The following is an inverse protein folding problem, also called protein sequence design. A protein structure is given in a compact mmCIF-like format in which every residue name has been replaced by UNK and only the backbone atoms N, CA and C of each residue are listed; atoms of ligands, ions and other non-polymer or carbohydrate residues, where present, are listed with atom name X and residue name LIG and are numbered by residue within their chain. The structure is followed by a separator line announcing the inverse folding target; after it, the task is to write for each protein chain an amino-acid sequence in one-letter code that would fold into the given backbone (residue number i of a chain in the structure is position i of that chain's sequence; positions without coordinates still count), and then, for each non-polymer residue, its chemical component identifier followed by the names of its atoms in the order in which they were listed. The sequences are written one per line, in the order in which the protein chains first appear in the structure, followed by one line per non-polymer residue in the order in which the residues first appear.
data_IF_092708289895
#
_entry.id   IF_092708289895
#
_cell.length_a   1.000
_cell.length_b   1.000
_cell.length_c   1.000
_cell.angle_alpha   90.00
_cell.angle_beta   90.00
_cell.angle_gamma   90.00
#
_symmetry.space_group_name_H-M   'P 1'
#
loop_
_entity.id
_entity.type
_entity.pdbx_description
1 polymer ?
#
# COMPACT_ATOMS: atom_id res chain seq x y z
N UNK A 1 -71.56 13.37 -39.00
CA UNK A 1 -72.02 11.95 -38.81
C UNK A 1 -70.81 11.15 -38.05
N UNK A 2 -70.62 11.76 -36.52
CA UNK A 2 -69.63 12.02 -35.57
C UNK A 2 -69.33 10.70 -34.85
N UNK A 3 -68.91 9.85 -34.77
CA UNK A 3 -68.69 8.68 -34.05
C UNK A 3 -67.40 9.12 -33.01
N UNK A 4 -67.87 9.52 -31.79
CA UNK A 4 -66.94 10.15 -30.44
C UNK A 4 -66.47 9.03 -30.36
N UNK A 5 -65.19 8.39 -30.56
CA UNK A 5 -64.60 7.38 -29.35
C UNK A 5 -63.92 8.03 -28.25
N UNK A 6 -64.70 7.53 -27.31
CA UNK A 6 -64.44 8.11 -25.80
C UNK A 6 -63.09 7.28 -25.54
N UNK A 7 -62.05 7.74 -25.72
CA UNK A 7 -60.64 7.21 -25.13
C UNK A 7 -60.77 7.49 -23.31
N UNK A 8 -61.16 5.96 -23.08
CA UNK A 8 -60.63 5.50 -21.80
C UNK A 8 -59.93 5.61 -21.36
N UNK A 9 -59.05 6.35 -20.97
CA UNK A 9 -57.95 6.66 -20.50
C UNK A 9 -58.06 6.19 -19.07
N UNK A 10 -57.10 5.10 -18.61
CA UNK A 10 -57.07 4.19 -17.45
C UNK A 10 -57.15 5.32 -16.31
N UNK A 11 -57.52 5.11 -15.30
CA UNK A 11 -57.46 5.96 -14.06
C UNK A 11 -56.15 5.90 -13.48
N UNK A 12 -54.52 5.43 -14.04
CA UNK A 12 -53.56 4.64 -13.68
C UNK A 12 -52.58 5.68 -12.69
N UNK A 13 -53.77 7.02 -11.70
CA UNK A 13 -53.19 7.82 -11.53
C UNK A 13 -54.12 7.91 -9.59
N UNK A 14 -54.58 6.55 -9.52
CA UNK A 14 -55.29 6.68 -7.75
C UNK A 14 -53.94 6.18 -7.29
N UNK A 15 -53.76 7.53 -7.01
CA UNK A 15 -52.33 7.63 -6.07
C UNK A 15 -53.35 7.06 -4.54
N UNK A 16 -53.22 5.93 -4.68
CA UNK A 16 -53.64 5.28 -3.01
C UNK A 16 -53.66 6.26 -2.48
N UNK A 17 -54.31 6.86 -1.34
CA UNK A 17 -54.38 8.21 -0.17
C UNK A 17 -53.37 7.21 0.86
N UNK A 18 -52.20 7.13 0.61
CA UNK A 18 -51.96 6.39 1.88
C UNK A 18 -52.39 7.75 3.35
N UNK A 19 -52.68 7.02 4.47
CA UNK A 19 -53.02 7.48 5.44
C UNK A 19 -51.65 8.50 5.97
N UNK A 20 -52.00 9.85 6.51
CA UNK A 20 -50.48 10.48 7.18
C UNK A 20 -50.05 9.74 8.17
N UNK A 21 -50.93 8.70 9.13
CA UNK A 21 -50.37 7.94 10.14
C UNK A 21 -49.49 6.53 9.32
N UNK A 22 -49.95 6.29 7.85
CA UNK A 22 -48.85 5.53 7.42
C UNK A 22 -47.56 5.58 7.12
N UNK A 23 -47.84 6.76 6.70
CA UNK A 23 -46.55 7.23 5.75
C UNK A 23 -45.37 7.92 7.12
N UNK A 24 -46.08 8.59 8.24
CA UNK A 24 -44.85 8.27 9.77
C UNK A 24 -44.64 6.91 10.08
N UNK A 25 -45.43 6.16 9.81
CA UNK A 25 -44.92 4.66 10.57
C UNK A 25 -43.96 4.61 9.57
N UNK A 26 -43.81 4.55 8.39
CA UNK A 26 -42.84 4.12 6.99
C UNK A 26 -41.37 5.20 7.49
N UNK A 27 -41.72 6.74 7.65
CA UNK A 27 -40.89 7.01 8.31
C UNK A 27 -39.85 6.59 9.63
N UNK A 28 -40.64 6.37 10.48
CA UNK A 28 -40.04 6.04 11.82
C UNK A 28 -39.24 4.25 11.89
N UNK A 29 -39.69 3.74 10.65
CA UNK A 29 -39.07 2.62 10.23
C UNK A 29 -37.81 3.12 9.53
N UNK A 30 -37.79 3.55 8.54
CA UNK A 30 -36.26 4.22 7.81
C UNK A 30 -35.52 4.71 8.69
N UNK A 31 -36.14 5.55 9.77
CA UNK A 31 -35.00 6.05 10.51
C UNK A 31 -34.41 5.27 11.66
N UNK A 32 -34.85 4.04 12.33
CA UNK A 32 -34.67 2.82 12.83
C UNK A 32 -33.78 2.57 11.92
N UNK A 33 -33.63 1.80 10.86
CA UNK A 33 -33.06 1.22 10.32
C UNK A 33 -31.21 1.94 9.85
N UNK A 34 -31.56 3.18 10.37
CA UNK A 34 -30.15 4.02 9.97
C UNK A 34 -29.50 3.88 11.48
N UNK A 35 -30.12 3.51 12.58
CA UNK A 35 -29.27 3.23 13.72
C UNK A 35 -28.03 2.48 13.50
N UNK A 36 -28.51 1.48 13.28
CA UNK A 36 -27.36 0.47 13.14
C UNK A 36 -26.64 0.12 11.90
N UNK A 37 -26.89 1.04 10.95
CA UNK A 37 -25.86 1.46 10.02
C UNK A 37 -24.91 2.46 10.25
N UNK A 38 -25.29 3.62 11.18
CA UNK A 38 -24.36 4.34 11.55
C UNK A 38 -23.28 4.14 12.79
N UNK A 39 -23.93 2.91 13.58
CA UNK A 39 -23.22 2.45 14.92
C UNK A 39 -21.75 1.63 13.57
N UNK A 40 -22.44 0.58 12.67
CA UNK A 40 -21.78 0.17 12.05
C UNK A 40 -20.66 0.70 11.38
N UNK A 41 -21.01 1.88 10.52
CA UNK A 41 -20.23 2.88 10.24
C UNK A 41 -18.70 3.56 11.22
N UNK A 42 -19.79 4.25 12.61
CA UNK A 42 -18.81 4.38 13.39
C UNK A 42 -17.66 3.77 13.93
N UNK A 43 -18.21 2.14 14.54
CA UNK A 43 -17.32 1.38 14.53
C UNK A 43 -15.98 1.16 13.17
N UNK A 44 -16.59 1.28 12.27
CA UNK A 44 -15.86 0.54 11.27
C UNK A 44 -14.66 2.35 11.17
N UNK A 45 -15.17 3.55 11.20
CA UNK A 45 -13.80 4.56 11.33
C UNK A 45 -13.09 4.91 12.36
N UNK A 46 -14.10 4.20 13.73
CA UNK A 46 -13.10 4.07 15.28
C UNK A 46 -11.80 3.47 15.11
N UNK A 47 -12.27 1.76 14.21
CA UNK A 47 -11.13 0.70 13.95
C UNK A 47 -10.21 1.38 13.09
N UNK A 48 -10.75 2.12 11.70
CA UNK A 48 -9.81 2.56 10.88
C UNK A 48 -8.68 3.91 11.91
N UNK A 49 -9.00 4.69 12.94
CA UNK A 49 -8.57 5.31 13.49
C UNK A 49 -7.82 4.62 14.72
N UNK A 50 -8.12 3.59 15.05
CA UNK A 50 -7.54 3.03 15.87
C UNK A 50 -6.60 2.31 15.14
N UNK A 51 -6.31 1.60 13.99
CA UNK A 51 -5.27 1.45 12.78
C UNK A 51 -4.20 2.35 12.81
N UNK A 52 -4.62 3.40 12.49
CA UNK A 52 -3.89 4.59 12.04
C UNK A 52 -2.95 4.67 13.49
N UNK A 53 -3.59 4.69 14.09
CA UNK A 53 -2.86 5.22 15.51
C UNK A 53 -2.11 3.87 16.19
N UNK A 54 -2.10 2.76 15.79
CA UNK A 54 -1.44 1.44 15.55
C UNK A 54 -0.11 1.72 14.91
N UNK A 55 0.06 2.30 13.73
CA UNK A 55 0.99 2.63 12.82
C UNK A 55 2.15 3.24 13.62
N UNK A 56 1.85 4.24 15.03
CA UNK A 56 3.17 4.08 15.69
C UNK A 56 3.75 3.75 16.52
N UNK A 57 3.01 2.67 16.67
CA UNK A 57 3.97 1.76 17.26
C UNK A 57 4.84 0.35 16.46
N UNK A 58 6.23 1.12 17.16
CA UNK A 58 6.88 0.08 15.62
C UNK A 58 6.92 -1.63 15.95
N UNK A 59 6.91 -2.10 14.64
CA UNK A 59 6.70 -3.18 14.51
C UNK A 59 5.64 -4.15 14.56
N UNK A 60 4.57 -3.50 14.18
CA UNK A 60 2.93 -3.70 13.46
C UNK A 60 2.89 -3.95 12.55
N UNK A 61 2.66 -4.95 11.59
CA UNK A 61 3.07 -5.33 10.22
C UNK A 61 2.09 -4.40 9.46
N UNK A 62 3.12 -3.55 8.52
CA UNK A 62 2.08 -2.92 7.48
C UNK A 62 1.06 -3.35 6.82
N UNK A 63 1.35 -4.66 6.55
CA UNK A 63 0.23 -5.07 6.16
C UNK A 63 -1.42 -5.22 6.52
N UNK A 64 -1.20 -5.15 8.08
CA UNK A 64 -2.48 -4.72 8.58
C UNK A 64 -3.09 -3.72 8.97
N UNK A 65 -2.08 -2.42 8.92
CA UNK A 65 -2.37 -1.35 8.89
C UNK A 65 -3.11 -0.90 7.57
N UNK A 66 -2.34 -1.74 6.05
CA UNK A 66 -3.17 -1.38 5.00
C UNK A 66 -4.71 -2.11 4.85
N UNK A 67 -4.65 -3.48 5.21
CA UNK A 67 -5.54 -3.74 5.00
C UNK A 67 -7.19 -3.87 5.62
N UNK A 68 -6.58 -3.44 7.15
CA UNK A 68 -7.69 -3.28 7.90
C UNK A 68 -8.74 -2.01 7.58
N UNK A 69 -8.17 -0.77 7.02
CA UNK A 69 -8.61 0.45 6.33
C UNK A 69 -9.68 -0.44 5.54
N UNK A 70 -9.30 -0.85 4.20
CA UNK A 70 -9.53 -1.40 2.89
C UNK A 70 -10.87 -2.47 3.35
N UNK A 71 -11.16 -3.27 4.44
CA UNK A 71 -12.09 -4.15 5.15
C UNK A 71 -13.28 -2.89 5.50
N UNK A 72 -13.01 -2.43 6.51
CA UNK A 72 -13.81 -1.06 7.08
C UNK A 72 -14.12 -0.15 6.17
N UNK A 73 -13.98 0.32 4.94
CA UNK A 73 -14.40 0.95 4.28
C UNK A 73 -15.20 0.34 2.95
N UNK A 74 -14.72 -1.47 2.57
CA UNK A 74 -16.12 -2.23 2.24
C UNK A 74 -17.02 -2.21 2.71
N UNK A 75 -16.60 -2.84 4.19
CA UNK A 75 -17.94 -2.86 5.21
C UNK A 75 -18.99 -1.32 4.82
N UNK A 76 -18.23 -0.43 5.04
CA UNK A 76 -19.13 1.69 5.44
C UNK A 76 -19.72 1.38 3.67
N UNK A 77 -18.99 0.93 1.96
CA UNK A 77 -19.78 0.84 1.18
C UNK A 77 -20.90 -0.33 0.92
N UNK A 78 -21.01 -1.31 1.96
CA UNK A 78 -21.76 -2.28 1.48
C UNK A 78 -23.34 -1.97 2.66
N UNK A 79 -23.14 -0.96 3.72
CA UNK A 79 -23.79 -0.70 4.51
C UNK A 79 -24.53 0.77 3.75
N UNK A 80 -23.79 1.35 3.01
CA UNK A 80 -24.51 2.50 2.30
C UNK A 80 -25.21 2.16 1.23
N UNK A 81 -24.48 1.02 0.66
CA UNK A 81 -25.26 0.21 -0.72
C UNK A 81 -26.85 -0.04 -0.19
N UNK A 82 -26.77 -0.79 1.30
CA UNK A 82 -28.22 -1.34 2.24
C UNK A 82 -28.88 -0.17 1.99
N UNK A 83 -28.49 0.94 2.67
CA UNK A 83 -29.87 1.76 2.93
C UNK A 83 -30.05 2.28 1.57
N UNK A 84 -29.35 2.92 0.58
CA UNK A 84 -29.73 3.08 -0.79
C UNK A 84 -30.60 2.29 -1.56
N UNK A 85 -30.89 1.11 -0.94
CA UNK A 85 -31.50 -0.25 -1.68
C UNK A 85 -32.66 -0.51 -0.89
N UNK A 86 -32.66 0.18 0.38
CA UNK A 86 -34.17 -0.34 1.34
C UNK A 86 -34.45 1.11 1.32
N UNK A 87 -34.13 1.91 1.06
CA UNK A 87 -34.82 3.49 1.42
C UNK A 87 -35.42 4.09 0.59
N UNK A 88 -37.01 4.44 0.27
CA UNK A 88 -37.62 5.00 -1.10
C UNK A 88 -37.10 6.03 -1.19
N UNK A 89 -36.91 7.36 -0.77
CA UNK A 89 -36.56 8.19 -0.77
C UNK A 89 -35.04 8.56 -0.98
N UNK A 90 -34.94 9.18 -1.71
CA UNK A 90 -33.31 10.01 -2.11
C UNK A 90 -32.63 10.48 -0.56
N UNK A 91 -33.19 11.25 0.33
CA UNK A 91 -32.33 11.77 1.39
C UNK A 91 -31.95 10.75 2.77
N UNK A 92 -32.44 9.52 3.13
CA UNK A 92 -31.57 8.85 3.93
C UNK A 92 -30.37 9.02 3.60
N UNK A 93 -30.23 7.74 2.39
CA UNK A 93 -28.54 7.72 1.91
C UNK A 93 -27.75 8.79 1.74
N UNK A 94 -28.15 10.32 1.81
CA UNK A 94 -27.27 11.33 1.54
C UNK A 94 -27.30 11.46 3.25
N UNK A 95 -28.11 11.86 4.27
CA UNK A 95 -28.23 12.16 5.58
C UNK A 95 -26.99 11.03 5.70
N UNK A 96 -27.13 9.86 5.96
CA UNK A 96 -26.47 8.62 6.29
C UNK A 96 -24.71 8.93 6.15
N UNK A 97 -24.92 9.35 4.13
CA UNK A 97 -23.41 9.98 3.65
C UNK A 97 -22.94 10.93 4.79
N UNK A 98 -23.58 12.02 4.55
CA UNK A 98 -23.44 13.25 5.22
C UNK A 98 -22.90 12.95 6.77
N UNK A 99 -23.02 12.11 7.67
CA UNK A 99 -22.83 11.66 8.75
C UNK A 99 -21.56 11.14 9.24
N UNK A 100 -21.43 9.83 8.06
CA UNK A 100 -19.77 9.49 7.72
C UNK A 100 -18.85 10.03 7.30
N UNK A 101 -19.09 11.08 6.09
CA UNK A 101 -18.08 12.32 6.11
C UNK A 101 -17.78 12.77 7.17
N UNK A 102 -19.08 13.60 7.87
CA UNK A 102 -18.19 14.13 9.38
C UNK A 102 -17.65 13.36 10.29
N UNK A 103 -18.31 11.84 10.84
CA UNK A 103 -17.67 11.26 11.28
C UNK A 103 -15.88 10.63 10.40
N UNK A 104 -15.74 10.64 10.09
CA UNK A 104 -14.65 10.65 9.11
C UNK A 104 -13.49 11.97 9.48
N UNK A 105 -13.81 13.15 9.03
CA UNK A 105 -13.07 13.94 9.43
C UNK A 105 -13.02 14.19 10.90
N UNK A 106 -13.96 14.21 11.90
CA UNK A 106 -13.78 13.92 13.27
C UNK A 106 -12.75 13.04 13.43
N UNK A 107 -12.66 11.63 13.20
CA UNK A 107 -12.17 10.54 13.18
C UNK A 107 -10.61 10.68 12.92
N UNK A 108 -10.42 10.80 11.68
CA UNK A 108 -9.15 11.28 10.82
C UNK A 108 -8.33 12.59 11.20
N UNK A 109 -8.62 13.46 11.59
CA UNK A 109 -8.30 14.57 11.36
C UNK A 109 -8.47 15.87 10.73
N UNK A 110 -8.56 16.88 10.60
CA UNK A 110 -9.04 18.06 9.38
C UNK A 110 -7.48 18.74 9.22
N UNK A 111 -7.46 17.74 7.71
CA UNK A 111 -6.12 19.00 7.30
C UNK A 111 -7.07 19.60 5.89
N UNK A 112 -6.52 20.55 4.96
CA UNK A 112 -7.14 21.01 3.91
C UNK A 112 -7.47 19.77 2.84
N UNK A 113 -6.24 18.71 2.90
CA UNK A 113 -6.25 17.50 1.73
C UNK A 113 -7.93 16.93 2.00
N UNK A 114 -7.80 16.59 3.25
CA UNK A 114 -9.54 15.51 3.81
C UNK A 114 -10.97 16.32 3.68
N UNK A 115 -10.38 17.62 3.56
CA UNK A 115 -11.53 18.84 3.36
C UNK A 115 -12.60 18.39 1.61
N UNK A 116 -10.82 18.68 1.20
CA UNK A 116 -11.24 18.55 -0.40
C UNK A 116 -12.14 17.44 -1.14
N UNK A 117 -11.22 15.73 -0.26
CA UNK A 117 -11.81 14.19 -0.18
C UNK A 117 -12.94 14.46 0.24
N UNK A 118 -13.47 14.98 1.35
CA UNK A 118 -14.47 14.75 2.01
C UNK A 118 -16.28 15.94 1.37
N UNK A 119 -15.61 16.52 0.27
CA UNK A 119 -16.74 17.01 -0.69
C UNK A 119 -16.59 16.52 -2.04
N UNK A 120 -15.82 15.75 -2.22
CA UNK A 120 -15.96 14.75 -3.34
C UNK A 120 -16.70 13.22 -2.62
N UNK A 121 -16.48 13.17 -2.18
CA UNK A 121 -17.25 11.73 -1.51
C UNK A 121 -18.59 12.04 -1.46
N UNK A 122 -18.71 13.05 -0.53
CA UNK A 122 -20.11 13.39 -0.41
C UNK A 122 -21.21 14.13 -1.75
N UNK A 123 -20.32 14.60 -2.67
CA UNK A 123 -20.92 14.68 -3.76
C UNK A 123 -21.21 13.73 -4.74
N UNK A 124 -20.08 12.54 -5.04
CA UNK A 124 -20.46 10.88 -5.14
C UNK A 124 -21.35 10.16 -4.66
N UNK A 125 -21.58 10.57 -3.18
CA UNK A 125 -22.44 9.62 -2.64
C UNK A 125 -24.20 10.45 -3.04
N UNK A 126 -24.34 11.94 -3.32
CA UNK A 126 -25.61 12.45 -3.60
C UNK A 126 -25.91 12.14 -4.54
N UNK A 127 -24.55 12.29 -5.41
CA UNK A 127 -24.79 11.62 -7.19
C UNK A 127 -25.34 9.81 -7.12
N UNK A 128 -24.86 9.08 -6.64
CA UNK A 128 -24.86 7.54 -6.57
C UNK A 128 -26.12 7.36 -6.02
N UNK A 129 -26.78 8.10 -5.02
CA UNK A 129 -28.08 7.82 -4.25
C UNK A 129 -29.09 8.34 -5.39
N UNK A 130 -28.86 9.07 -5.79
CA UNK A 130 -29.68 9.62 -7.35
C UNK A 130 -29.68 8.72 -8.21
N UNK A 131 -28.91 8.38 -8.40
CA UNK A 131 -28.77 7.20 -9.93
C UNK A 131 -29.27 5.78 -9.26
N UNK A 132 -29.15 5.73 -8.06
CA UNK A 132 -29.86 4.14 -7.22
C UNK A 132 -31.23 4.28 -7.33
N UNK A 133 -31.94 5.32 -7.18
CA UNK A 133 -33.32 5.99 -7.01
C UNK A 133 -33.65 6.17 -8.27
N UNK A 134 -33.45 6.62 -9.20
CA UNK A 134 -33.69 6.49 -10.24
C UNK A 134 -34.08 5.13 -11.33
N UNK A 135 -32.89 4.31 -10.58
CA UNK A 135 -32.94 3.01 -11.83
C UNK A 135 -33.81 2.12 -10.52
N UNK A 136 -34.34 2.36 -9.77
CA UNK A 136 -35.55 1.91 -8.99
C UNK A 136 -36.64 2.18 -9.40
N UNK A 137 -36.76 3.69 -9.47
CA UNK A 137 -38.23 4.03 -10.14
C UNK A 137 -38.24 3.50 -11.78
N UNK A 138 -37.40 3.68 -12.29
CA UNK A 138 -36.99 2.89 -13.77
C UNK A 138 -37.22 1.44 -13.72
N UNK A 139 -37.14 0.27 -13.08
CA UNK A 139 -36.76 -0.89 -12.69
C UNK A 139 -38.01 -1.54 -11.74
N UNK A 140 -39.30 -2.54 -12.04
CA UNK A 140 -40.01 -2.58 -11.53
C UNK A 140 -39.23 -4.12 -11.07
N UNK A 141 -38.37 -4.74 -11.43
CA UNK A 141 -37.25 -5.46 -11.30
C UNK A 141 -35.77 -4.60 -11.03
N UNK A 142 -35.80 -4.79 -9.32
CA UNK A 142 -34.21 -4.21 -9.05
C UNK A 142 -33.29 -5.06 -9.39
N UNK A 143 -32.51 -4.70 -10.67
CA UNK A 143 -31.09 -6.14 -10.87
C UNK A 143 -30.57 -5.41 -10.45
N UNK A 144 -30.19 -5.49 -8.68
CA UNK A 144 -29.40 -4.93 -7.91
C UNK A 144 -27.88 -5.55 -8.36
N UNK A 145 -27.68 -6.77 -9.02
CA UNK A 145 -26.58 -6.85 -9.76
C UNK A 145 -26.17 -5.71 -10.39
N UNK A 146 -26.59 -4.95 -11.27
CA UNK A 146 -26.68 -3.79 -12.10
C UNK A 146 -26.19 -2.60 -11.87
N UNK A 147 -27.16 -2.18 -10.96
CA UNK A 147 -26.66 -0.96 -9.87
C UNK A 147 -25.00 -1.04 -9.08
N UNK A 148 -25.34 -2.54 -8.46
CA UNK A 148 -24.04 -2.41 -7.88
C UNK A 148 -22.77 -2.73 -8.58
N UNK A 149 -22.69 -3.50 -9.78
CA UNK A 149 -21.40 -3.48 -10.74
C UNK A 149 -21.11 -2.28 -11.42
N UNK A 150 -21.87 -1.22 -11.37
CA UNK A 150 -21.32 0.20 -11.57
C UNK A 150 -21.23 1.43 -10.59
N UNK A 151 -21.74 1.16 -9.82
CA UNK A 151 -21.76 2.02 -8.51
C UNK A 151 -20.46 2.31 -7.93
N UNK A 152 -20.20 0.84 -7.20
CA UNK A 152 -18.90 0.32 -6.67
C UNK A 152 -17.75 0.27 -7.08
N UNK A 153 -17.48 0.22 -8.33
CA UNK A 153 -15.82 0.52 -8.92
C UNK A 153 -15.84 1.95 -8.89
N UNK A 154 -16.79 3.18 -8.86
CA UNK A 154 -16.68 4.49 -8.73
C UNK A 154 -16.30 5.03 -7.22
N UNK A 155 -17.06 3.86 -6.57
CA UNK A 155 -17.06 4.05 -4.89
C UNK A 155 -15.47 3.78 -4.62
N UNK A 156 -15.19 2.88 -4.77
CA UNK A 156 -13.83 2.04 -4.64
C UNK A 156 -12.58 2.76 -5.16
N UNK A 157 -12.91 3.34 -6.32
CA UNK A 157 -11.80 4.18 -7.01
C UNK A 157 -11.40 5.20 -6.22
N UNK A 158 -12.52 6.13 -5.55
CA UNK A 158 -12.50 7.44 -4.63
C UNK A 158 -12.20 7.25 -3.43
N UNK A 159 -12.67 5.82 -2.62
CA UNK A 159 -12.37 5.24 -1.95
C UNK A 159 -10.52 5.08 -1.60
N UNK A 160 -10.31 4.47 -2.90
CA UNK A 160 -8.82 4.22 -2.71
C UNK A 160 -7.87 5.46 -2.66
N UNK A 161 -8.39 6.49 -3.27
CA UNK A 161 -8.13 7.73 -3.94
C UNK A 161 -7.44 8.52 -2.44
N UNK A 162 -8.31 8.37 -1.40
CA UNK A 162 -7.83 8.73 0.33
C UNK A 162 -6.86 8.04 0.83
N UNK A 163 -6.41 7.07 0.84
CA UNK A 163 -5.21 6.63 1.52
C UNK A 163 -4.14 6.99 0.54
N UNK A 164 -4.09 7.27 -0.87
CA UNK A 164 -3.55 7.24 -2.10
C UNK A 164 -2.94 8.90 -1.83
N UNK A 165 -3.99 9.51 -1.68
CA UNK A 165 -3.42 11.44 -0.97
C UNK A 165 -2.90 11.37 0.12
N UNK A 166 -3.28 11.11 1.49
CA UNK A 166 -2.67 10.98 2.76
C UNK A 166 -1.32 10.46 2.26
N UNK A 167 -1.01 9.09 1.42
CA UNK A 167 0.33 8.92 1.72
C UNK A 167 1.55 9.56 0.84
N UNK A 168 0.37 9.92 -0.15
CA UNK A 168 1.50 10.96 -1.59
C UNK A 168 2.02 12.35 -0.23
N UNK A 169 0.49 12.87 0.67
CA UNK A 169 1.06 14.31 1.52
C UNK A 169 2.11 13.78 2.60
N UNK A 170 2.04 12.51 3.09
CA UNK A 170 2.94 12.29 4.55
C UNK A 170 4.74 11.92 3.75
N UNK A 171 4.27 11.27 2.64
CA UNK A 171 5.56 11.00 1.98
C UNK A 171 6.45 12.08 1.31
N UNK A 172 5.53 13.36 0.53
CA UNK A 172 5.85 14.69 0.47
C UNK A 172 6.46 15.39 1.34
N UNK A 173 5.81 15.47 2.50
CA UNK A 173 6.15 16.10 3.62
C UNK A 173 7.95 15.50 4.27
N UNK A 174 7.83 14.30 4.66
CA UNK A 174 9.41 13.18 4.42
C UNK A 174 10.25 13.51 3.85
N UNK A 175 9.77 13.54 2.01
CA UNK A 175 11.06 13.75 1.21
C UNK A 175 11.64 15.20 1.11
N UNK A 176 10.51 16.37 1.30
CA UNK A 176 11.09 17.57 1.86
C UNK A 176 12.10 17.65 2.26
N UNK A 177 12.02 17.14 4.27
CA UNK A 177 13.16 17.58 5.08
C UNK A 177 13.95 16.14 5.17
N UNK A 178 14.02 15.04 4.92
CA UNK A 178 14.33 14.23 4.66
C UNK A 178 15.15 13.50 3.33
N UNK A 179 16.56 13.35 3.40
CA UNK A 179 17.33 12.92 2.34
C UNK A 179 16.69 11.42 1.56
N UNK A 180 16.71 11.05 0.83
CA UNK A 180 15.63 9.89 0.11
C UNK A 180 16.49 8.45 0.48
N UNK A 181 16.74 8.13 2.16
CA UNK A 181 17.20 7.14 2.50
C UNK A 181 16.65 5.78 2.04
N UNK A 182 17.56 4.64 1.43
CA UNK A 182 16.40 3.59 1.57
C UNK A 182 16.77 2.33 2.86
N UNK A 183 15.93 2.52 3.94
CA UNK A 183 15.90 1.50 5.30
C UNK A 183 16.97 0.11 4.75
N UNK A 184 17.60 0.12 5.54
CA UNK A 184 18.67 -1.01 5.58
C UNK A 184 18.23 -2.50 5.13
N UNK A 185 17.07 -3.01 5.89
CA UNK A 185 16.05 -3.77 5.15
C UNK A 185 15.99 -4.25 3.89
N UNK A 186 15.39 -3.15 3.35
CA UNK A 186 14.86 -3.00 1.70
C UNK A 186 16.57 -3.55 1.21
N UNK A 187 17.70 -2.75 1.46
CA UNK A 187 18.49 -3.27 0.53
C UNK A 187 19.26 -4.60 1.02
N UNK A 188 18.88 -5.07 2.41
CA UNK A 188 19.32 -6.38 2.55
C UNK A 188 18.49 -7.61 1.81
N UNK A 189 17.33 -7.03 1.44
CA UNK A 189 15.75 -7.90 1.14
C UNK A 189 16.49 -8.07 -0.56
N UNK A 190 17.36 -7.17 -0.77
CA UNK A 190 17.58 -6.99 -2.77
C UNK A 190 19.04 -7.79 -2.78
N UNK A 191 19.73 -7.19 -2.08
CA UNK A 191 21.06 -8.35 -1.98
C UNK A 191 20.90 -9.43 -1.45
N UNK A 192 20.33 -9.97 -0.22
CA UNK A 192 20.15 -11.35 0.04
C UNK A 192 20.67 -12.41 -0.90
N UNK A 193 19.45 -12.21 -1.92
CA UNK A 193 19.43 -13.25 -3.32
C UNK A 193 20.46 -13.45 -4.05
N UNK A 194 21.52 -12.07 -3.85
CA UNK A 194 22.60 -12.10 -4.46
C UNK A 194 23.64 -12.28 -3.90
N UNK A 195 23.74 -12.49 -2.67
CA UNK A 195 25.22 -13.09 -1.69
C UNK A 195 25.20 -14.09 -2.25
N UNK A 196 25.00 -15.33 -2.93
CA UNK A 196 25.52 -16.45 -2.76
C UNK A 196 26.40 -16.29 -4.08
N UNK A 197 25.85 -15.57 -5.38
CA UNK A 197 26.68 -15.14 -6.38
C UNK A 197 27.48 -14.29 -6.15
N UNK A 198 27.78 -13.51 -4.97
CA UNK A 198 29.01 -12.23 -4.63
C UNK A 198 30.18 -13.45 -4.09
N UNK A 199 29.67 -14.18 -3.44
CA UNK A 199 30.47 -15.31 -2.64
C UNK A 199 31.40 -15.82 -3.73
N UNK A 200 30.59 -16.44 -4.60
CA UNK A 200 31.81 -16.94 -5.35
C UNK A 200 32.96 -15.80 -6.31
N UNK A 201 32.86 -14.72 -6.42
CA UNK A 201 33.25 -13.45 -7.27
C UNK A 201 34.66 -12.93 -5.97
N UNK A 202 34.19 -12.75 -4.84
CA UNK A 202 34.29 -11.92 -4.06
C UNK A 202 34.68 -12.98 -2.53
N UNK A 203 35.57 -14.04 -2.06
CA UNK A 203 35.72 -15.14 -1.07
C UNK A 203 35.37 -14.03 -0.32
N UNK A 204 34.93 -14.67 1.32
CA UNK A 204 34.84 -13.86 2.18
C UNK A 204 33.45 -12.99 2.42
N UNK A 205 32.94 -12.59 1.62
CA UNK A 205 31.76 -11.28 0.84
C UNK A 205 30.54 -12.19 1.75
N UNK A 206 29.93 -11.35 3.09
CA UNK A 206 29.09 -11.52 4.06
C UNK A 206 28.20 -9.85 3.88
N UNK A 207 27.14 -10.46 3.70
CA UNK A 207 26.55 -8.98 4.39
C UNK A 207 26.49 -8.18 5.97
N UNK A 208 26.80 -8.89 6.32
CA UNK A 208 27.16 -8.86 7.72
C UNK A 208 28.40 -9.09 8.38
N UNK A 209 29.98 -9.24 7.37
CA UNK A 209 30.61 -9.12 7.51
C UNK A 209 30.98 -7.12 8.07
N UNK A 210 31.92 -7.29 8.95
CA UNK A 210 32.65 -5.77 9.10
C UNK A 210 33.49 -5.40 7.69
N UNK A 211 33.17 -4.25 7.42
CA UNK A 211 33.70 -4.34 5.82
C UNK A 211 35.13 -3.68 5.55
N UNK A 212 35.82 -3.36 7.28
CA UNK A 212 37.22 -3.24 7.12
C UNK A 212 38.00 -4.83 6.76
N UNK A 213 37.12 -5.90 7.67
CA UNK A 213 37.71 -7.31 7.58
C UNK A 213 37.46 -7.78 6.13
N UNK A 214 36.41 -7.48 5.64
CA UNK A 214 35.52 -7.90 4.60
C UNK A 214 37.39 -7.21 3.18
N UNK A 215 37.57 -5.57 3.35
CA UNK A 215 38.37 -5.07 2.39
C UNK A 215 39.65 -5.69 2.68
N UNK A 216 40.30 -5.44 3.87
CA UNK A 216 41.35 -6.31 4.03
C UNK A 216 41.52 -7.61 3.77
N UNK A 217 40.67 -8.73 4.03
CA UNK A 217 40.63 -10.11 3.33
C UNK A 217 40.60 -9.93 1.59
N UNK A 218 39.83 -9.00 1.13
CA UNK A 218 40.04 -8.65 -0.41
C UNK A 218 40.95 -8.26 -1.21
N UNK A 219 42.23 -7.47 -0.28
CA UNK A 219 43.12 -6.63 -0.30
C UNK A 219 44.22 -7.69 -0.60
N UNK A 220 44.45 -8.78 0.48
CA UNK A 220 45.01 -9.96 1.04
C UNK A 220 45.52 -10.80 -0.27
N UNK A 221 43.78 -11.00 -0.45
CA UNK A 221 43.10 -12.22 -1.91
C UNK A 221 44.15 -11.70 -3.26
N UNK A 222 43.69 -10.54 -3.40
CA UNK A 222 44.46 -9.64 -4.77
C UNK A 222 46.08 -9.99 -4.78
N UNK A 223 45.86 -9.28 -3.50
CA UNK A 223 47.92 -9.39 -3.65
C UNK A 223 48.57 -11.06 -3.54
N UNK A 224 47.86 -11.56 -3.23
CA UNK A 224 48.01 -13.48 -3.31
C UNK A 224 48.04 -13.60 -5.17
N UNK A 225 46.97 -13.44 -5.41
CA UNK A 225 46.60 -13.39 -6.81
C UNK A 225 47.60 -12.81 -7.60
N UNK A 226 48.36 -11.72 -7.05
CA UNK A 226 49.19 -10.90 -8.15
C UNK A 226 50.33 -11.58 -8.13
N UNK A 227 50.92 -12.31 -6.80
CA UNK A 227 52.13 -12.75 -6.93
C UNK A 227 52.20 -14.21 -7.32
N UNK A 228 51.14 -14.90 -7.37
CA UNK A 228 50.81 -16.32 -7.93
C UNK A 228 51.62 -16.18 -9.53
N UNK A 229 52.55 -17.01 -9.31
CA UNK A 229 53.28 -16.95 -10.98
C UNK A 229 54.70 -16.14 -10.64
N UNK A 230 54.88 -15.71 -9.65
CA UNK A 230 56.59 -14.65 -9.27
C UNK A 230 56.68 -15.69 -8.31
N UNK A 231 58.23 -16.08 -9.21
CA UNK A 231 59.41 -16.88 -8.53
C UNK A 231 60.70 -16.14 -7.40
N UNK A 232 60.36 -14.61 -7.77
CA UNK A 232 61.14 -13.85 -7.62
C UNK A 232 61.24 -13.50 -5.60
N UNK A 233 62.32 -12.72 -5.28
CA UNK A 233 62.35 -12.12 -4.29
C UNK A 233 61.21 -11.23 -4.33
N UNK A 234 60.35 -11.01 -2.66
CA UNK A 234 59.04 -10.25 -2.58
C UNK A 234 59.21 -8.41 -3.09
N UNK A 235 58.89 -8.02 -4.14
CA UNK A 235 58.36 -7.04 -4.61
C UNK A 235 58.40 -5.72 -3.65
N UNK A 236 59.37 -4.86 -3.65
CA UNK A 236 60.09 -3.66 -2.23
C UNK A 236 59.14 -2.81 -1.64
N UNK A 237 57.32 -3.13 -2.70
CA UNK A 237 56.31 -2.10 -2.14
C UNK A 237 55.50 -3.39 -1.57
N UNK A 238 55.73 -4.39 -1.05
CA UNK A 238 55.16 -5.43 -0.27
C UNK A 238 55.99 -5.65 0.86
N UNK A 239 57.27 -5.02 1.44
CA UNK A 239 57.91 -5.53 2.35
C UNK A 239 57.24 -5.69 3.76
N UNK A 240 56.48 -4.67 3.44
CA UNK A 240 55.03 -4.37 4.82
C UNK A 240 54.74 -5.64 5.16
N UNK A 241 54.09 -6.34 4.30
CA UNK A 241 53.09 -7.89 4.02
C UNK A 241 54.42 -9.04 4.40
N UNK A 242 55.39 -8.72 3.96
CA UNK A 242 56.44 -9.62 4.50
C UNK A 242 56.68 -10.04 5.61
N UNK A 243 56.99 -8.10 6.28
CA UNK A 243 57.33 -8.33 8.05
C UNK A 243 55.95 -8.97 8.87
N UNK A 244 54.58 -8.74 8.14
CA UNK A 244 53.36 -9.38 8.69
C UNK A 244 53.16 -10.98 8.67
N UNK A 245 54.13 -11.53 7.61
CA UNK A 245 54.02 -12.68 7.76
C UNK A 245 55.09 -13.64 8.85
N UNK A 246 56.26 -12.74 8.69
CA UNK A 246 57.39 -12.98 9.42
C UNK A 246 56.86 -12.95 11.55
N UNK A 247 55.77 -11.72 11.52
CA UNK A 247 55.26 -12.01 12.67
C UNK A 247 54.29 -12.51 12.96
N UNK A 248 54.36 -13.37 12.05
CA UNK A 248 53.27 -14.42 12.22
C UNK A 248 53.82 -15.75 12.24
N UNK A 249 55.26 -16.16 12.38
CA UNK A 249 55.63 -16.69 12.19
C UNK A 249 56.48 -17.56 10.66
N UNK A 250 56.16 -16.60 9.77
CA UNK A 250 56.01 -17.68 8.28
C UNK A 250 57.37 -16.63 7.58
N UNK A 251 58.22 -17.32 7.57
CA UNK A 251 59.54 -16.91 6.82
C UNK A 251 59.63 -16.65 5.77
N UNK A 252 59.12 -15.30 4.82
CA UNK A 252 58.36 -15.55 3.27
C UNK A 252 59.53 -14.47 2.49
N UNK A 253 60.94 -15.33 2.11
CA UNK A 253 61.96 -14.64 1.19
C UNK A 253 61.54 -14.36 0.05
N UNK A 254 60.73 -15.20 -0.60
CA UNK A 254 60.13 -15.60 -2.05
C UNK A 254 58.58 -14.72 -2.00
N UNK A 255 58.34 -14.60 -3.51
CA UNK A 255 57.22 -13.88 -3.55
C UNK A 255 55.89 -15.00 -3.50
N UNK A 256 56.27 -16.12 -3.89
CA UNK A 256 55.82 -17.73 -4.12
C UNK A 256 55.50 -17.40 -2.43
N UNK A 257 56.94 -17.51 -1.19
CA UNK A 257 55.91 -18.23 -0.32
C UNK A 257 55.75 -16.87 1.00
N UNK A 258 55.86 -15.99 -0.06
CA UNK A 258 54.93 -14.29 0.53
C UNK A 258 53.20 -15.20 0.52
N UNK A 259 53.09 -15.46 -1.07
CA UNK A 259 51.49 -15.73 -1.41
C UNK A 259 51.14 -17.13 -0.54
N UNK A 260 51.75 -18.08 -0.11
CA UNK A 260 51.60 -19.04 0.42
C UNK A 260 51.27 -18.49 1.92
N UNK A 261 51.53 -17.32 2.69
CA UNK A 261 51.73 -17.38 3.97
C UNK A 261 50.16 -16.37 3.84
N UNK A 262 50.38 -15.17 2.92
CA UNK A 262 49.18 -14.47 2.61
C UNK A 262 47.63 -15.43 3.12
N UNK A 263 47.48 -16.90 2.23
CA UNK A 263 46.65 -17.92 2.74
C UNK A 263 46.37 -18.09 4.01
N UNK A 264 47.44 -18.38 4.85
CA UNK A 264 46.84 -18.88 5.88
C UNK A 264 45.93 -17.87 7.55
N UNK A 265 45.26 -18.56 7.94
CA UNK A 265 44.30 -17.83 8.94
C UNK A 265 45.20 -16.77 9.87
N UNK A 266 45.79 -17.17 10.29
CA UNK A 266 47.27 -16.68 11.27
C UNK A 266 48.09 -14.85 10.76
N UNK A 267 47.91 -14.94 9.48
CA UNK A 267 48.73 -13.87 8.49
C UNK A 267 47.22 -13.14 8.18
N UNK A 268 46.47 -13.43 7.73
CA UNK A 268 44.82 -12.95 7.25
C UNK A 268 44.74 -12.09 8.85
N UNK A 269 44.60 -12.76 9.83
CA UNK A 269 44.03 -12.11 11.01
C UNK A 269 45.14 -11.18 11.74
N UNK A 270 46.43 -11.51 11.57
CA UNK A 270 47.35 -10.31 11.90
C UNK A 270 47.12 -8.82 10.94
N UNK A 271 47.44 -9.27 9.83
CA UNK A 271 47.22 -8.06 8.88
C UNK A 271 45.57 -7.48 9.35
N UNK A 272 44.45 -7.77 9.44
CA UNK A 272 43.31 -7.11 9.98
C UNK A 272 43.61 -6.43 11.37
N UNK A 273 44.30 -7.47 12.14
CA UNK A 273 44.29 -6.42 13.59
C UNK A 273 45.29 -5.36 13.31
N UNK A 274 46.03 -5.45 12.84
CA UNK A 274 46.99 -3.91 12.26
C UNK A 274 46.36 -2.67 11.80
N UNK A 275 45.78 -3.54 10.87
CA UNK A 275 44.50 -2.70 9.77
C UNK A 275 44.03 -2.20 10.53
N UNK A 276 43.22 -2.88 11.83
CA UNK A 276 42.43 -2.24 13.02
C UNK A 276 42.86 -1.18 14.05
N UNK A 277 44.38 -1.26 13.86
CA UNK A 277 45.52 -0.32 14.73
C UNK A 277 45.91 0.97 14.00
N UNK A 278 45.54 1.33 12.90
CA UNK A 278 45.99 2.66 12.45
C UNK A 278 45.96 2.74 10.79
N UNK A 279 46.37 1.63 9.91
CA UNK A 279 46.31 1.52 9.03
C UNK A 279 45.24 1.62 7.98
N UNK A 280 43.60 1.41 9.21
CA UNK A 280 42.46 1.68 8.90
C UNK A 280 41.95 2.49 8.18
N UNK A 281 42.65 4.23 9.01
CA UNK A 281 42.52 4.98 8.91
C UNK A 281 42.75 5.88 7.45
N UNK A 282 43.47 5.04 6.75
CA UNK A 282 44.36 5.41 5.10
C UNK A 282 43.20 5.08 4.36
N UNK A 283 43.59 3.75 4.38
CA UNK A 283 42.44 3.06 3.56
C UNK A 283 40.89 3.18 3.57
N UNK A 284 40.49 3.35 4.70
CA UNK A 284 39.00 3.75 4.95
C UNK A 284 38.62 5.11 4.51
N UNK A 285 39.56 6.18 4.54
CA UNK A 285 39.52 7.54 4.04
C UNK A 285 39.55 7.58 2.83
N UNK A 286 40.77 6.84 1.81
CA UNK A 286 40.69 6.67 0.45
C UNK A 286 39.51 5.72 0.02
N UNK A 287 39.03 5.32 0.51
CA UNK A 287 37.50 4.19 -0.13
C UNK A 287 36.68 5.56 0.18
N UNK A 288 36.58 6.16 0.94
CA UNK A 288 35.42 6.81 1.81
C UNK A 288 35.19 8.15 0.67
N UNK A 289 36.72 8.80 0.12
CA UNK A 289 36.85 9.79 -0.89
C UNK A 289 36.44 9.13 -1.84
N UNK A 290 36.51 8.06 -2.45
CA UNK A 290 36.35 7.27 -3.47
C UNK A 290 34.83 7.08 -3.89
N UNK A 291 34.39 6.63 -2.68
CA UNK A 291 32.52 6.03 -2.80
C UNK A 291 31.63 7.74 -2.52
N UNK A 292 32.87 8.62 -1.94
CA UNK A 292 31.93 9.79 -1.68
C UNK A 292 31.39 9.61 0.08
N UNK A 293 31.44 8.63 0.93
CA UNK A 293 30.61 8.42 2.07
C UNK A 293 31.59 8.17 3.34
N UNK A 294 31.47 8.80 4.38
CA UNK A 294 31.59 7.91 5.22
C UNK A 294 31.63 6.86 6.04
N UNK A 295 32.89 6.17 5.87
CA UNK A 295 33.02 4.58 6.12
C UNK A 295 33.36 4.37 8.09
N UNK A 296 32.28 4.41 8.76
CA UNK A 296 33.07 3.91 10.28
C UNK A 296 33.50 2.78 10.56
N UNK A 297 34.35 2.18 11.22
CA UNK A 297 35.07 1.22 11.38
C UNK A 297 34.33 0.16 12.31
N UNK A 298 32.97 0.35 12.44
CA UNK A 298 32.01 0.05 13.04
C UNK A 298 31.14 -1.03 11.97
N UNK A 299 30.65 -0.20 10.31
CA UNK A 299 30.06 -0.31 9.25
C UNK A 299 30.32 -1.74 9.12
N UNK A 300 28.91 -2.59 8.61
CA UNK A 300 29.07 -3.95 8.30
C UNK A 300 29.10 -3.16 6.46
N UNK A 301 29.49 -4.26 5.44
CA UNK A 301 29.22 -4.57 4.50
C UNK A 301 27.82 -4.25 4.17
N UNK A 302 26.99 -4.03 4.28
CA UNK A 302 25.52 -3.83 4.06
C UNK A 302 25.87 -2.19 4.57
N UNK A 303 25.83 -1.74 5.36
CA UNK A 303 25.36 -0.58 6.24
C UNK A 303 26.37 0.63 4.71
N UNK A 304 28.25 -0.03 4.76
CA UNK A 304 28.96 0.96 3.39
C UNK A 304 27.87 0.66 2.32
N UNK A 305 27.31 -0.34 1.95
CA UNK A 305 27.04 -0.39 0.77
C UNK A 305 25.42 0.57 0.94
N UNK A 306 24.89 0.18 1.96
CA UNK A 306 23.40 1.27 2.19
C UNK A 306 23.78 2.97 1.88
N UNK A 307 24.85 2.92 2.43
CA UNK A 307 24.91 4.67 2.35
C UNK A 307 25.47 5.08 1.10
N UNK A 308 26.67 4.02 0.50
CA UNK A 308 26.55 4.06 -1.03
C UNK A 308 25.26 4.38 -2.35
N UNK A 309 24.42 3.60 -1.92
CA UNK A 309 23.40 3.30 -2.71
C UNK A 309 22.29 4.70 -2.42
N UNK A 310 22.41 4.82 -1.10
CA UNK A 310 21.57 6.40 -1.01
C UNK A 310 22.33 7.29 -1.55
N UNK A 311 23.60 7.73 -1.25
CA UNK A 311 24.08 8.90 -2.34
C UNK A 311 23.88 8.67 -3.31
N UNK A 312 24.44 7.64 -4.21
CA UNK A 312 23.80 7.26 -5.68
C UNK A 312 22.52 7.85 -5.78
N UNK A 313 21.89 7.64 -5.22
CA UNK A 313 20.37 7.52 -5.13
C UNK A 313 19.95 9.09 -5.05
N UNK A 314 20.60 9.45 -3.75
CA UNK A 314 19.99 11.10 -3.98
C UNK A 314 20.75 11.99 -5.32
N UNK A 315 21.52 11.27 -5.80
CA UNK A 315 22.58 11.84 -6.90
C UNK A 315 21.55 11.93 -8.34
N UNK A 316 21.61 11.13 -8.58
CA UNK A 316 20.16 10.16 -9.61
C UNK A 316 18.77 10.83 -9.56
N UNK A 317 18.19 10.41 -8.42
CA UNK A 317 16.80 10.31 -7.57
C UNK A 317 16.67 12.45 -7.68
N UNK A 318 17.64 12.65 -7.32
CA UNK A 318 17.62 14.41 -6.85
C UNK A 318 16.85 15.34 -7.75
N UNK A 319 17.19 14.91 -8.73
CA UNK A 319 16.36 15.63 -10.34
C UNK A 319 14.98 15.06 -10.54
N UNK A 320 14.60 14.19 -10.00
CA UNK A 320 13.19 13.50 -10.01
C UNK A 320 12.27 13.45 -8.71
N UNK A 321 12.76 14.11 -7.59
CA UNK A 321 12.54 13.69 -6.21
C UNK A 321 11.11 14.38 -5.96
N UNK A 322 10.59 15.24 -7.02
CA UNK A 322 9.35 16.03 -7.10
C UNK A 322 8.30 14.91 -7.51
N UNK A 323 8.52 14.16 -8.35
CA UNK A 323 8.13 12.49 -9.39
C UNK A 323 8.01 11.52 -8.46
N UNK A 324 8.94 11.76 -7.64
CA UNK A 324 9.10 10.37 -6.63
C UNK A 324 7.11 10.11 -5.55
N UNK A 325 7.15 11.01 -5.33
CA UNK A 325 5.43 11.06 -4.14
C UNK A 325 4.54 10.54 -5.21
N UNK A 326 4.25 10.96 -6.65
CA UNK A 326 3.54 11.24 -7.67
C UNK A 326 3.53 9.03 -7.85
N UNK A 327 4.67 8.96 -8.64
CA UNK A 327 4.97 7.72 -8.80
C UNK A 327 4.48 6.05 -7.80
N UNK A 328 4.90 6.71 -6.17
CA UNK A 328 5.00 5.93 -5.44
C UNK A 328 3.10 6.06 -5.25
N UNK A 329 2.56 6.90 -5.60
CA UNK A 329 0.73 6.98 -5.32
C UNK A 329 0.25 6.72 -6.70
N UNK A 330 0.48 6.77 -7.59
CA UNK A 330 0.12 5.70 -8.95
C UNK A 330 0.50 4.07 -8.53
N UNK A 331 1.63 3.50 -7.94
CA UNK A 331 1.94 2.24 -7.96
C UNK A 331 0.62 2.12 -6.81
N UNK A 332 0.76 2.60 -5.50
CA UNK A 332 -0.15 2.19 -4.27
C UNK A 332 -1.84 2.08 -4.79
N UNK A 333 -2.08 3.34 -5.98
CA UNK A 333 -3.23 3.68 -6.25
C UNK A 333 -3.69 2.10 -6.89
N UNK A 334 -2.68 1.13 -8.05
CA UNK A 334 -2.67 -0.06 -8.60
C UNK A 334 -2.63 -1.38 -7.75
N UNK A 335 -1.71 -0.97 -6.71
CA UNK A 335 -1.35 -2.22 -5.64
C UNK A 335 -3.11 -2.33 -5.03
N UNK A 336 -3.46 -1.31 -4.16
CA UNK A 336 -4.46 -1.24 -4.08
C UNK A 336 -5.74 -1.57 -4.68
N UNK A 337 -5.65 -1.30 -5.91
CA UNK A 337 -6.92 -1.49 -7.14
C UNK A 337 -7.31 -3.62 -7.23
N UNK A 338 -5.48 -3.80 -7.18
CA UNK A 338 -5.92 -4.89 -7.67
C UNK A 338 -6.01 -6.14 -6.37
N UNK A 339 -5.68 -5.22 -4.50
CA UNK A 339 -5.97 -5.98 -3.52
C UNK A 339 -7.23 -6.14 -3.45
N UNK A 340 -8.01 -5.02 -3.86
CA UNK A 340 -9.76 -4.74 -3.82
C UNK A 340 -10.52 -5.13 -4.35
N UNK A 341 -9.82 -6.08 -5.02
CA UNK A 341 -10.56 -7.27 -6.44
C UNK A 341 -11.39 -8.32 -5.40
N UNK A 342 -11.19 -8.96 -4.71
CA UNK A 342 -11.09 -9.55 -3.67
C UNK A 342 -12.13 -9.52 -2.47
N UNK A 343 -11.85 -8.46 -2.36
CA UNK A 343 -12.52 -7.48 -1.23
C UNK A 343 -14.15 -7.16 -1.69
N UNK A 344 -14.22 -6.81 -3.09
CA UNK A 344 -15.31 -6.14 -3.98
C UNK A 344 -15.93 -7.50 -3.97
N UNK A 345 -15.81 -8.95 -3.85
CA UNK A 345 -16.15 -10.45 -3.96
C UNK A 345 -16.57 -10.56 -2.88
N UNK A 346 -16.13 -10.64 -1.54
CA UNK A 346 -16.76 -10.45 -0.41
C UNK A 346 -17.39 -9.94 -0.40
N UNK A 347 -17.50 -8.61 -0.37
CA UNK A 347 -18.36 -7.58 -0.04
C UNK A 347 -19.94 -7.71 -1.25
N UNK A 348 -19.75 -8.54 -2.05
CA UNK A 348 -21.14 -8.76 -2.24
C UNK A 348 -21.14 -10.03 -1.94
N UNK A 349 -20.37 -10.78 -1.66
CA UNK A 349 -20.86 -12.58 -1.08
C UNK A 349 -21.40 -12.21 -0.03
N UNK A 350 -21.16 -11.04 1.01
CA UNK A 350 -22.26 -10.14 2.14
C UNK A 350 -23.77 -9.93 2.18
N UNK A 351 -23.41 -9.07 1.19
CA UNK A 351 -24.14 -8.53 0.90
C UNK A 351 -25.98 -9.58 -0.04
N UNK A 352 -25.77 -10.07 -0.41
CA UNK A 352 -26.06 -11.09 -0.95
C UNK A 352 -26.19 -12.26 0.42
N UNK A 353 -25.56 -12.69 0.93
CA UNK A 353 -26.31 -13.44 2.04
C UNK A 353 -27.16 -12.69 3.04
N UNK A 354 -26.90 -11.19 3.51
CA UNK A 354 -27.87 -10.20 4.28
C UNK A 354 -29.20 -10.41 3.48
N UNK A 355 -29.08 -9.86 1.84
CA UNK A 355 -30.55 -9.92 1.14
C UNK A 355 -30.90 -11.55 1.29
N UNK A 356 -30.15 -12.49 1.38
CA UNK A 356 -30.84 -14.01 1.32
C UNK A 356 -31.70 -13.79 2.87
N UNK A 357 -31.02 -13.58 4.25
CA UNK A 357 -31.60 -13.40 5.52
C UNK A 357 -32.62 -12.65 5.62
N UNK A 358 -32.66 -11.31 4.89
CA UNK A 358 -34.34 -10.55 4.50
C UNK A 358 -35.30 -11.47 4.23
N UNK A 359 -35.15 -11.70 2.86
CA UNK A 359 -36.17 -12.92 2.65
C UNK A 359 -36.55 -13.79 3.08
N UNK A 360 -36.07 -14.04 4.29
CA UNK A 360 -36.45 -14.96 5.42
C UNK A 360 -37.25 -14.26 6.76
N UNK A 361 -37.00 -13.53 6.18
CA UNK A 361 -37.29 -12.54 7.85
C UNK A 361 -38.95 -11.51 7.55
N UNK A 362 -39.63 -12.07 8.59
CA UNK A 362 -40.52 -11.43 8.01
C UNK A 362 -41.00 -10.02 7.92
N UNK A 363 -39.96 -9.26 8.05
CA UNK A 363 -39.36 -7.43 7.96
C UNK A 363 -40.13 -7.16 6.62
N UNK A 364 -40.33 -7.90 5.69
CA UNK A 364 -40.04 -7.68 4.04
C UNK A 364 -41.14 -8.51 3.65
N UNK A 365 -42.72 -8.17 3.48
CA UNK A 365 -43.18 -8.51 2.52
C UNK A 365 -43.00 -8.58 0.75
N UNK A 366 -42.30 -9.28 0.41
CA UNK A 366 -42.16 -9.04 -1.00
C UNK A 366 -43.37 -9.61 -2.27
N UNK A 367 -44.03 -8.32 -2.23
CA UNK A 367 -45.33 -8.19 -3.24
C UNK A 367 -44.61 -8.09 -4.47
N UNK A 368 -45.49 -9.53 -5.31
CA UNK A 368 -45.10 -9.78 -6.65
C UNK A 368 -46.01 -9.31 -7.60
N UNK A 369 -45.79 -7.98 -7.74
CA UNK A 369 -46.89 -7.29 -8.78
C UNK A 369 -47.16 -8.04 -10.26
N UNK A 370 -47.54 -8.95 -10.07
CA UNK A 370 -48.25 -9.42 -11.42
C UNK A 370 -48.48 -7.95 -12.82
N UNK A 371 -47.85 -7.51 -13.61
CA UNK A 371 -48.26 -6.81 -14.88
C UNK A 371 -49.05 -7.33 -15.65
N UNK A 372 -50.35 -7.07 -15.84
CA UNK A 372 -50.65 -7.21 -17.28
C UNK A 372 -49.73 -7.55 -18.52
N UNK A 373 -49.39 -8.64 -19.34
CA UNK A 373 -49.18 -8.33 -20.36
C UNK A 373 -49.44 -7.16 -21.14
N UNK A 374 -48.83 -6.57 -21.96
CA UNK A 374 -49.12 -5.54 -22.87
C UNK A 374 -49.24 -6.32 -23.77
N UNK A 375 -50.26 -6.75 -24.33
CA UNK A 375 -50.76 -7.18 -25.86
C UNK A 375 -49.83 -6.02 -26.88
N UNK A 376 -48.73 -6.49 -27.11
CA UNK A 376 -48.09 -5.77 -28.75
C UNK A 376 -49.06 -6.24 -29.44
N UNK A 377 -49.90 -5.61 -30.00
CA UNK A 377 -50.18 -5.81 -30.92
C UNK A 377 -49.55 -5.37 -32.26
N UNK A 378 -49.00 -6.02 -32.71
CA UNK A 378 -48.22 -5.85 -33.92
C UNK A 378 -49.21 -5.00 -34.96
N UNK A 379 -48.50 -4.13 -35.04
CA UNK A 379 -48.64 -3.28 -36.11
C UNK A 379 -48.01 -3.59 -36.65
N UNK A 380 -48.62 -5.08 -38.15
CA UNK A 380 -48.12 -5.29 -39.01
C UNK A 380 -48.65 -4.01 -40.04
N UNK A 381 -48.02 -2.84 -40.56
CA UNK A 381 -47.91 -2.17 -41.59
C UNK A 381 -47.30 -2.69 -43.00
#
# INVERSE_FOLDING_TARGET
MDSAAAQHVPDSAQKQHISPDDEKKVLIKELLLQIPVLLLAGLTLWSLRASVAVDALPGTNEVASFLLPLFLLSGLLATYGFVALVTEKWWPPAITGLMTVVLGVVLLGVSPGMIVVAVLLLAVWVAGGKYIARERDESMKIRIYRSLKRALPILSTILLLMPTVRFHNVSAQQYEESDLILPRGVVVSLLGPLEGGLRQVLPGFSLDANFQEFAAQAAADQISKQLDGMTGPVPADLTDLQQFALDAGYDAETAEQLALALEQEEVKQAISQDLAGGADIELANSLSDSLGIEIATSDTVTDVITKYVNTQLTQVAGPFAEYVPWLFSLIYWFGFRLIAIPFIWLAFLLAWGLFKILQHTPLFDVVYVKRPVEEVSLITS
#
